data_IF_845266868952
#
_entry.id   IF_845266868952
#
_cell.length_a   1.000
_cell.length_b   1.000
_cell.length_c   1.000
_cell.angle_alpha   90.00
_cell.angle_beta   90.00
_cell.angle_gamma   90.00
#
_symmetry.space_group_name_H-M   'P 1'
#
loop_
_entity.id
_entity.type
_entity.pdbx_description
1 polymer ?
#
# COMPACT_ATOMS: atom_id res chain seq x y z
N UNK A 1 -23.29 1.18 -7.66
CA UNK A 1 -21.91 1.86 -7.38
C UNK A 1 -21.59 0.56 -8.70
N UNK A 2 -21.10 1.07 -9.45
CA UNK A 2 -20.51 0.55 -10.50
C UNK A 2 -19.09 0.22 -10.04
N UNK A 3 -19.11 -0.97 -10.48
CA UNK A 3 -17.74 -2.05 -10.21
C UNK A 3 -16.47 -1.89 -11.10
N UNK A 4 -15.87 -0.87 -9.85
CA UNK A 4 -14.60 -0.86 -10.88
C UNK A 4 -13.25 -1.96 -10.61
N UNK A 5 -13.01 -2.08 -11.72
CA UNK A 5 -11.97 -3.14 -11.54
C UNK A 5 -10.78 -2.42 -11.34
N UNK A 6 -9.84 -2.92 -10.63
CA UNK A 6 -8.40 -2.05 -10.74
C UNK A 6 -7.45 -3.36 -10.96
N UNK A 7 -6.67 -3.44 -11.82
CA UNK A 7 -5.48 -3.88 -12.33
C UNK A 7 -4.64 -3.71 -11.28
N UNK A 8 -3.70 -4.96 -10.62
CA UNK A 8 -2.87 -4.76 -9.27
C UNK A 8 -1.55 -5.73 -10.29
N UNK A 9 -0.14 -5.17 -10.09
CA UNK A 9 0.77 -5.96 -10.77
C UNK A 9 1.91 -6.51 -9.45
N UNK A 10 2.39 -7.73 -9.48
CA UNK A 10 3.28 -8.10 -8.83
C UNK A 10 4.83 -7.47 -9.21
N UNK A 11 5.98 -7.37 -8.85
CA UNK A 11 6.76 -6.76 -9.30
C UNK A 11 8.28 -6.87 -8.41
N UNK A 12 9.30 -7.01 -8.02
CA UNK A 12 10.54 -7.37 -7.21
C UNK A 12 10.58 -5.94 -6.79
N UNK A 13 11.01 -5.47 -6.01
CA UNK A 13 11.26 -4.22 -5.51
C UNK A 13 12.68 -3.21 -6.31
N UNK A 14 13.23 -4.22 -6.59
CA UNK A 14 14.27 -4.10 -7.80
C UNK A 14 13.99 -3.79 -8.93
N UNK A 15 12.68 -4.36 -9.57
CA UNK A 15 12.68 -4.28 -10.43
C UNK A 15 11.16 -3.27 -10.77
N UNK A 16 11.06 -2.88 -9.46
CA UNK A 16 9.85 -1.57 -9.22
C UNK A 16 10.89 -0.59 -9.26
N UNK A 17 12.14 -0.51 -8.77
CA UNK A 17 12.92 0.33 -9.09
C UNK A 17 13.65 1.43 -10.43
N UNK A 18 13.69 -0.28 -10.76
CA UNK A 18 14.64 0.41 -12.59
C UNK A 18 12.85 0.86 -13.45
N UNK A 19 11.96 -0.30 -13.39
CA UNK A 19 11.56 0.90 -13.79
C UNK A 19 10.79 2.25 -13.46
N UNK A 20 11.11 2.43 -12.03
CA UNK A 20 10.59 3.49 -11.75
C UNK A 20 11.44 4.99 -12.49
N UNK A 21 12.76 4.38 -12.64
CA UNK A 21 14.04 5.24 -12.94
C UNK A 21 13.78 5.25 -14.94
N UNK A 22 13.63 4.38 -15.54
CA UNK A 22 13.15 4.32 -17.10
C UNK A 22 12.02 5.41 -17.56
N UNK A 23 11.13 5.35 -16.06
CA UNK A 23 9.95 6.38 -16.51
C UNK A 23 10.23 7.60 -16.18
N UNK A 24 11.14 7.76 -15.44
CA UNK A 24 11.45 9.35 -14.74
C UNK A 24 12.30 9.82 -15.98
N UNK A 25 13.56 8.77 -16.45
CA UNK A 25 13.76 9.17 -17.61
C UNK A 25 13.77 9.18 -19.00
N UNK A 26 11.86 8.45 -19.18
CA UNK A 26 11.13 8.64 -20.44
C UNK A 26 11.65 7.68 -21.29
N UNK A 27 12.32 6.88 -21.15
CA UNK A 27 12.73 5.46 -21.56
C UNK A 27 11.55 4.10 -21.82
N UNK A 28 10.89 4.58 -20.59
CA UNK A 28 9.69 4.25 -20.34
C UNK A 28 8.50 4.72 -20.55
N UNK A 29 7.08 4.60 -21.19
CA UNK A 29 6.15 5.35 -20.84
C UNK A 29 5.00 4.14 -20.26
N UNK A 30 4.32 3.90 -19.25
CA UNK A 30 2.79 3.22 -18.97
C UNK A 30 2.08 3.31 -19.62
N UNK A 31 1.65 1.94 -20.26
CA UNK A 31 0.14 2.19 -20.47
C UNK A 31 -0.97 2.57 -19.85
N UNK A 32 -1.98 2.64 -20.67
CA UNK A 32 -3.25 3.17 -19.91
C UNK A 32 -4.21 2.08 -19.39
N UNK A 33 -3.84 0.79 -19.76
CA UNK A 33 -4.56 -0.84 -19.04
C UNK A 33 -3.02 -1.39 -18.59
N UNK A 34 -2.02 -0.42 -18.01
CA UNK A 34 -1.07 -1.49 -17.39
C UNK A 34 -1.37 -1.17 -15.30
N UNK A 35 -1.29 -2.09 -14.42
CA UNK A 35 -0.91 -1.69 -13.07
C UNK A 35 -0.79 -0.74 -12.88
N UNK A 36 -1.65 -0.02 -11.65
CA UNK A 36 -0.88 1.49 -10.81
C UNK A 36 -0.29 1.00 -10.02
N UNK A 37 -0.58 0.12 -9.56
CA UNK A 37 -0.62 -0.04 -8.22
C UNK A 37 0.66 -1.69 -8.01
N UNK A 38 2.04 -1.86 -7.11
CA UNK A 38 2.39 -2.79 -7.57
C UNK A 38 2.66 -3.13 -6.19
N UNK A 39 2.84 -4.78 -5.87
CA UNK A 39 3.18 -4.89 -4.67
C UNK A 39 4.46 -6.19 -5.04
N UNK A 40 5.37 -6.44 -3.99
CA UNK A 40 6.29 -7.10 -4.13
C UNK A 40 6.20 -8.50 -4.44
N UNK A 41 4.81 -9.22 -3.64
CA UNK A 41 4.64 -10.30 -4.03
C UNK A 41 2.90 -10.41 -3.95
N UNK A 42 2.67 -12.09 -3.97
CA UNK A 42 1.44 -12.71 -4.27
C UNK A 42 1.04 -12.44 -2.32
N UNK A 43 1.91 -12.79 -1.54
CA UNK A 43 1.84 -13.01 -0.60
C UNK A 43 1.76 -11.85 0.54
N UNK A 44 1.95 -10.67 0.12
CA UNK A 44 2.36 -9.16 0.26
C UNK A 44 0.75 -8.87 0.22
N UNK A 45 0.23 -8.48 -1.21
CA UNK A 45 -1.23 -8.68 -1.90
C UNK A 45 -2.44 -9.39 -0.80
N UNK A 46 -2.10 -10.54 -0.54
CA UNK A 46 -2.73 -11.91 0.32
C UNK A 46 -2.96 -10.91 1.74
N UNK A 47 -2.20 -10.78 2.28
CA UNK A 47 -2.03 -9.78 3.67
C UNK A 47 -2.56 -8.67 3.39
N UNK A 48 -2.40 -7.33 2.38
CA UNK A 48 -3.59 -6.49 2.49
C UNK A 48 -5.11 -7.16 2.51
N UNK A 49 -5.61 -8.21 1.87
CA UNK A 49 -6.71 -8.72 1.26
C UNK A 49 -7.55 -9.25 2.45
N UNK A 50 -6.32 -9.58 3.63
CA UNK A 50 -6.94 -10.56 4.84
C UNK A 50 -8.15 -9.21 5.39
N UNK A 51 -8.96 -10.19 6.17
CA UNK A 51 -10.17 -9.32 6.89
C UNK A 51 -9.54 -8.15 7.74
N UNK A 52 -8.89 -8.53 8.74
CA UNK A 52 -7.79 -7.25 9.35
C UNK A 52 -7.29 -6.38 8.99
N UNK A 53 -6.68 -5.96 7.84
CA UNK A 53 -5.85 -5.77 7.55
C UNK A 53 -7.04 -4.68 6.74
N UNK A 54 -7.85 -5.23 6.07
CA UNK A 54 -8.98 -4.36 4.87
C UNK A 54 -9.74 -3.38 6.09
N UNK A 55 -10.31 -3.44 7.95
CA UNK A 55 -10.82 -3.59 8.96
C UNK A 55 -9.57 -2.26 9.19
N UNK A 56 -8.41 -2.36 9.50
CA UNK A 56 -7.80 -1.50 9.60
C UNK A 56 -6.73 -0.63 8.69
N UNK A 57 -7.44 -0.67 6.85
CA UNK A 57 -7.58 0.19 6.00
C UNK A 57 -8.84 1.07 6.27
N UNK A 58 -10.28 0.58 6.41
CA UNK A 58 -11.19 1.14 6.80
C UNK A 58 -11.33 2.16 7.50
N UNK A 59 -10.54 1.78 8.62
CA UNK A 59 -10.47 2.79 10.19
C UNK A 59 -9.54 3.44 9.95
N UNK A 60 -8.35 3.60 8.83
CA UNK A 60 -7.39 4.86 8.71
C UNK A 60 -8.25 6.36 7.68
N UNK A 61 -9.25 4.95 6.79
CA UNK A 61 -10.03 6.09 6.11
C UNK A 61 -11.19 6.78 6.50
N UNK A 62 -11.92 5.95 7.78
CA UNK A 62 -13.06 6.69 8.42
C UNK A 62 -12.42 8.01 9.38
N UNK A 63 -11.17 7.46 10.04
CA UNK A 63 -11.35 8.54 11.07
C UNK A 63 -9.73 8.87 10.82
N UNK A 64 -9.47 8.94 9.67
CA UNK A 64 -7.77 9.76 9.30
C UNK A 64 -6.70 9.95 10.75
N UNK A 65 -6.13 9.20 11.23
CA UNK A 65 -5.22 9.37 12.47
C UNK A 65 -4.26 10.23 11.79
N UNK A 66 -3.58 10.96 12.81
CA UNK A 66 -2.11 11.52 12.61
C UNK A 66 -1.14 11.19 12.79
N UNK A 67 -1.08 10.04 13.48
CA UNK A 67 0.21 9.34 14.28
C UNK A 67 -0.05 7.65 14.27
N UNK A 68 0.69 6.89 14.36
CA UNK A 68 0.75 5.48 14.62
C UNK A 68 -0.15 5.76 16.08
N UNK A 69 0.56 6.47 17.09
CA UNK A 69 0.30 6.22 18.13
C UNK A 69 -1.79 6.21 18.20
N UNK A 70 -2.01 7.19 17.44
CA UNK A 70 -3.43 7.38 17.50
C UNK A 70 -4.44 6.71 16.87
N UNK A 71 -3.82 5.81 15.61
CA UNK A 71 -3.90 4.23 15.18
C UNK A 71 -4.15 3.24 16.30
N UNK A 72 -2.84 3.18 17.02
CA UNK A 72 -2.59 2.27 18.14
C UNK A 72 -4.17 2.59 19.25
N UNK A 73 -4.23 3.64 19.69
CA UNK A 73 -5.53 4.10 20.29
C UNK A 73 -6.75 3.72 19.51
N UNK A 74 -7.33 3.92 18.70
CA UNK A 74 -8.29 4.09 17.97
C UNK A 74 -8.56 1.88 17.46
N UNK A 75 -7.40 1.78 17.14
CA UNK A 75 -7.50 -0.12 16.63
C UNK A 75 -7.09 -1.04 17.49
N UNK A 76 -6.77 -0.34 18.57
CA UNK A 76 -6.28 -0.77 20.16
C UNK A 76 -5.06 -2.31 19.44
N UNK A 77 -4.74 -2.01 18.03
CA UNK A 77 -3.63 -2.64 17.51
C UNK A 77 -2.23 -2.27 18.33
N UNK A 78 -1.19 -2.33 19.04
CA UNK A 78 0.52 -2.11 19.22
C UNK A 78 0.73 -1.47 18.17
N UNK A 79 1.83 -0.27 18.74
CA UNK A 79 1.76 0.83 17.36
C UNK A 79 3.08 -0.43 16.50
N UNK A 80 4.15 -1.12 17.09
CA UNK A 80 5.27 -1.65 16.46
C UNK A 80 4.45 -2.63 15.37
N UNK A 81 3.08 -3.31 15.51
CA UNK A 81 2.40 -4.23 14.74
C UNK A 81 1.53 -3.21 13.77
N UNK A 82 1.24 -2.72 13.97
CA UNK A 82 0.79 -1.88 13.00
C UNK A 82 2.16 -0.85 11.95
N UNK A 83 3.37 -0.62 12.43
CA UNK A 83 4.41 0.22 12.06
C UNK A 83 4.79 -1.22 10.72
N UNK A 84 4.84 -2.47 11.59
CA UNK A 84 5.16 -3.39 10.63
C UNK A 84 4.27 -3.79 9.80
N UNK A 85 3.13 -3.67 9.40
CA UNK A 85 2.05 -4.25 8.64
C UNK A 85 2.12 -2.81 7.83
N UNK A 86 2.05 -1.80 8.10
CA UNK A 86 1.60 -0.73 7.35
C UNK A 86 3.58 -0.63 5.91
N UNK A 87 4.28 -0.86 6.87
CA UNK A 87 5.80 -1.16 5.73
C UNK A 87 5.60 -2.24 4.90
N UNK A 88 5.45 -3.88 5.40
CA UNK A 88 5.59 -5.09 4.78
C UNK A 88 4.97 -5.55 3.81
N UNK A 89 2.93 -4.84 4.64
CA UNK A 89 2.23 -5.74 3.89
C UNK A 89 1.67 -4.46 2.37
N UNK A 90 1.85 -3.01 2.37
CA UNK A 90 1.12 -2.43 1.64
C UNK A 90 2.40 -2.12 0.47
N UNK A 91 1.52 -2.10 -0.38
CA UNK A 91 2.27 -1.72 -1.86
C UNK A 91 3.08 -0.22 -2.03
N UNK A 92 4.34 -0.02 -2.91
CA UNK A 92 5.34 1.22 -2.22
C UNK A 92 4.43 2.32 -3.10
N UNK A 93 3.77 2.21 -3.92
CA UNK A 93 2.63 3.46 -4.51
C UNK A 93 1.47 3.96 -3.57
N UNK A 94 1.58 3.30 -1.87
CA UNK A 94 0.22 3.66 -1.17
C UNK A 94 1.28 4.09 0.31
N UNK A 95 1.66 5.80 -0.35
CA UNK A 95 1.95 6.03 0.96
C UNK A 95 0.79 6.81 1.96
N UNK A 96 1.17 6.14 3.49
CA UNK A 96 0.46 6.80 4.80
C UNK A 96 1.62 7.95 5.52
N UNK A 97 1.59 8.78 4.23
CA UNK A 97 3.10 10.03 4.91
C UNK A 97 2.62 10.60 6.30
N UNK A 98 1.49 10.34 6.93
CA UNK A 98 0.87 10.70 7.98
C UNK A 98 1.08 10.28 9.25
N UNK A 99 1.29 8.65 8.80
CA UNK A 99 1.51 7.51 9.80
C UNK A 99 2.85 7.18 10.31
N UNK A 100 3.80 7.85 9.55
CA UNK A 100 5.36 6.81 9.31
C UNK A 100 6.27 7.75 9.89
N UNK A 101 5.52 8.74 10.38
CA UNK A 101 6.88 9.99 10.99
C UNK A 101 6.60 9.56 12.29
#
# INVERSE_FOLDING_TARGET
MDKKIMKIGILSREDYQKRTVSIANGEYKPRKEEPKVYFESMESLGQVLSGQNQELLRLIMDMHPLSLSDLEMISGRKKSNLSRTLKTSFPHDLKFSTLTQ
#
